data_IF_603946391487
#
_entry.id   IF_603946391487
#
_cell.length_a   1.000
_cell.length_b   1.000
_cell.length_c   1.000
_cell.angle_alpha   90.00
_cell.angle_beta   90.00
_cell.angle_gamma   90.00
#
_symmetry.space_group_name_H-M   'P 1'
#
loop_
_entity.id
_entity.type
_entity.pdbx_description
1 polymer ?
#
# COMPACT_ATOMS: atom_id res chain seq x y z
N UNK A 1 -5.29 -5.83 41.33
CA UNK A 1 -4.74 -4.92 40.29
C UNK A 1 -4.84 -4.72 39.03
N UNK A 2 -4.74 -6.03 38.54
CA UNK A 2 -5.64 -6.82 37.79
C UNK A 2 -7.08 -6.62 38.23
N UNK A 3 -7.67 -6.57 37.12
CA UNK A 3 -9.16 -7.27 38.03
C UNK A 3 -10.25 -6.23 38.55
N UNK A 4 -11.23 -5.72 38.15
CA UNK A 4 -12.27 -6.35 37.22
C UNK A 4 -13.49 -5.89 36.91
N UNK A 5 -14.14 -6.08 35.87
CA UNK A 5 -15.57 -5.50 35.60
C UNK A 5 -15.08 -4.29 34.74
N UNK A 6 -14.78 -4.14 33.06
CA UNK A 6 -15.66 -5.16 32.19
C UNK A 6 -17.47 -4.94 32.47
N UNK A 7 -18.03 -4.69 31.73
CA UNK A 7 -19.34 -4.41 31.12
C UNK A 7 -20.12 -3.73 32.51
N UNK A 8 -20.47 -2.69 31.65
CA UNK A 8 -22.24 -2.47 31.20
C UNK A 8 -22.11 -1.49 30.91
N UNK A 9 -22.76 -0.93 29.28
CA UNK A 9 -23.69 -1.98 29.48
C UNK A 9 -24.34 -0.63 28.17
N UNK A 10 -24.29 -0.39 26.63
CA UNK A 10 -25.80 -0.59 26.16
C UNK A 10 -26.17 1.00 26.26
N UNK A 11 -27.05 0.98 25.13
CA UNK A 11 -28.25 1.78 25.23
C UNK A 11 -27.61 3.33 24.89
N UNK A 12 -27.77 3.65 23.86
CA UNK A 12 -28.52 4.83 23.43
C UNK A 12 -30.04 4.96 24.06
N UNK A 13 -30.06 6.35 24.74
CA UNK A 13 -31.14 7.13 24.01
C UNK A 13 -30.64 8.53 24.39
N UNK A 14 -31.15 9.10 23.02
CA UNK A 14 -32.05 10.56 23.05
C UNK A 14 -31.47 11.95 24.25
N UNK A 15 -32.12 13.09 23.90
CA UNK A 15 -31.84 14.05 24.20
C UNK A 15 -32.32 15.21 24.88
N UNK A 16 -31.86 16.30 26.10
CA UNK A 16 -32.94 17.41 26.04
C UNK A 16 -32.10 18.14 26.55
N UNK A 17 -32.46 19.40 26.26
CA UNK A 17 -32.80 20.69 27.34
C UNK A 17 -31.31 21.08 27.91
N UNK A 18 -30.99 22.69 26.95
CA UNK A 18 -30.76 23.91 27.32
C UNK A 18 -31.50 24.17 28.71
N UNK A 19 -30.45 23.99 29.69
CA UNK A 19 -30.94 24.87 30.85
C UNK A 19 -30.68 26.75 30.84
N UNK A 20 -31.52 27.18 31.12
CA UNK A 20 -31.89 28.27 31.40
C UNK A 20 -30.52 28.58 32.54
N UNK A 21 -29.92 29.55 32.58
CA UNK A 21 -29.65 30.69 33.54
C UNK A 21 -28.88 31.84 33.11
N UNK A 22 -29.56 33.01 32.97
CA UNK A 22 -29.63 34.13 32.89
C UNK A 22 -28.28 34.74 34.02
N UNK A 23 -27.53 35.56 34.27
CA UNK A 23 -27.42 36.67 34.85
C UNK A 23 -27.19 38.04 34.07
N UNK A 24 -28.27 38.64 34.03
CA UNK A 24 -28.37 39.98 33.31
C UNK A 24 -27.58 41.12 34.07
N UNK A 25 -26.41 41.78 34.01
CA UNK A 25 -26.43 42.56 34.47
C UNK A 25 -26.34 43.94 33.12
N UNK A 26 -27.77 44.80 33.25
CA UNK A 26 -27.68 45.31 32.15
C UNK A 26 -27.53 46.97 32.97
N UNK A 27 -26.37 47.33 33.01
CA UNK A 27 -25.74 48.95 33.05
C UNK A 27 -26.73 49.40 31.92
N UNK A 28 -28.07 49.99 31.73
CA UNK A 28 -28.90 50.58 30.88
C UNK A 28 -28.80 52.13 31.50
N UNK A 29 -27.43 53.08 30.20
CA UNK A 29 -27.36 54.26 30.29
C UNK A 29 -27.40 54.17 28.80
N UNK A 30 -28.63 54.43 28.06
CA UNK A 30 -28.76 55.12 26.61
C UNK A 30 -28.85 56.63 26.68
N UNK A 31 -27.92 57.46 26.12
CA UNK A 31 -27.90 58.52 25.42
C UNK A 31 -29.27 59.24 25.69
N UNK A 32 -29.33 60.93 25.95
CA UNK A 32 -30.10 61.82 25.75
C UNK A 32 -30.54 61.56 24.50
N UNK A 33 -31.47 62.01 24.01
CA UNK A 33 -31.50 63.69 22.76
C UNK A 33 -32.82 64.55 23.01
N UNK A 34 -32.76 65.49 22.74
CA UNK A 34 -33.70 66.95 22.64
C UNK A 34 -33.79 67.77 23.62
N UNK A 35 -33.43 68.96 23.66
CA UNK A 35 -33.37 70.17 22.82
C UNK A 35 -32.16 71.00 22.84
N UNK A 36 -32.05 71.47 21.35
CA UNK A 36 -30.59 72.38 21.53
C UNK A 36 -31.23 74.46 22.13
N UNK A 37 -30.65 74.89 22.59
CA UNK A 37 -30.86 76.56 22.92
C UNK A 37 -29.56 76.90 22.95
N UNK A 38 -29.04 77.44 21.88
CA UNK A 38 -28.12 78.61 21.42
C UNK A 38 -27.56 79.40 22.83
N UNK A 39 -26.62 79.48 23.22
CA UNK A 39 -25.91 80.58 24.37
C UNK A 39 -25.62 81.48 23.60
N UNK A 40 -26.59 82.43 24.21
CA UNK A 40 -26.68 84.28 24.52
C UNK A 40 -25.42 84.45 25.38
N UNK A 41 -24.43 85.04 24.58
CA UNK A 41 -23.09 84.94 25.04
C UNK A 41 -22.95 86.21 25.86
N UNK A 42 -24.16 86.50 27.21
CA UNK A 42 -23.79 87.64 28.06
C UNK A 42 -24.29 87.17 29.47
N UNK A 43 -25.28 86.59 29.35
CA UNK A 43 -26.11 85.72 30.27
C UNK A 43 -25.60 84.79 30.85
N UNK A 44 -25.16 83.80 30.02
CA UNK A 44 -24.05 82.64 30.27
C UNK A 44 -22.74 82.95 30.92
N UNK A 45 -21.52 84.04 30.23
CA UNK A 45 -20.66 84.40 30.09
C UNK A 45 -20.37 85.40 31.90
N UNK A 46 -21.60 86.19 32.06
CA UNK A 46 -21.43 86.37 33.60
C UNK A 46 -21.29 85.86 34.64
N UNK A 47 -23.00 84.81 34.38
CA UNK A 47 -23.36 83.76 35.45
C UNK A 47 -22.18 82.51 35.52
N UNK A 48 -21.66 82.23 33.98
CA UNK A 48 -20.74 81.30 34.46
C UNK A 48 -19.12 82.05 34.75
N UNK A 49 -19.08 83.26 34.36
CA UNK A 49 -17.72 83.79 35.42
C UNK A 49 -18.16 84.26 36.93
N UNK A 50 -19.79 84.33 37.22
CA UNK A 50 -19.62 85.05 38.75
C UNK A 50 -19.86 83.52 39.19
N UNK A 51 -20.44 82.43 38.68
CA UNK A 51 -20.55 80.98 39.53
C UNK A 51 -19.01 80.17 39.12
N UNK A 52 -18.65 80.73 38.17
CA UNK A 52 -16.96 80.09 38.08
C UNK A 52 -16.37 81.07 39.11
N UNK A 53 -16.49 82.20 39.38
CA UNK A 53 -15.64 82.94 40.39
C UNK A 53 -16.27 82.24 42.06
N UNK A 54 -17.28 82.61 42.02
CA UNK A 54 -18.26 81.26 42.89
C UNK A 54 -17.65 80.18 43.58
N UNK A 55 -17.40 79.28 42.32
CA UNK A 55 -17.15 77.84 42.47
C UNK A 55 -15.41 78.31 42.81
N UNK A 56 -14.67 78.81 42.03
CA UNK A 56 -13.17 79.04 42.19
C UNK A 56 -13.36 79.47 43.72
N UNK A 57 -13.82 80.51 44.43
CA UNK A 57 -13.82 80.81 45.66
C UNK A 57 -14.08 80.19 46.89
N UNK A 58 -15.16 78.74 46.12
CA UNK A 58 -15.01 77.53 47.14
C UNK A 58 -14.61 76.65 47.12
N UNK A 59 -13.77 76.69 45.77
CA UNK A 59 -12.65 75.36 45.65
C UNK A 59 -11.27 76.13 46.22
N UNK A 60 -10.98 77.17 46.75
CA UNK A 60 -10.01 77.58 47.48
C UNK A 60 -10.69 77.93 48.76
N UNK A 61 -11.63 77.40 49.07
CA UNK A 61 -11.46 76.92 50.67
C UNK A 61 -11.06 76.00 50.92
N UNK A 62 -10.33 76.54 52.09
CA UNK A 62 -9.21 75.08 52.95
C UNK A 62 -10.11 73.86 52.86
N UNK A 63 -11.00 73.75 53.13
CA UNK A 63 -12.03 72.29 52.93
C UNK A 63 -12.14 71.88 52.00
N UNK A 64 -12.22 72.14 50.77
CA UNK A 64 -12.59 71.79 49.41
C UNK A 64 -11.31 71.57 48.55
N UNK A 65 -9.89 71.86 48.74
CA UNK A 65 -8.83 71.48 48.49
C UNK A 65 -8.42 70.22 48.73
N UNK A 66 -8.81 69.56 49.80
CA UNK A 66 -8.54 68.08 50.15
C UNK A 66 -9.52 67.56 48.99
N UNK A 67 -10.63 67.80 48.90
CA UNK A 67 -11.56 67.13 48.01
C UNK A 67 -10.88 67.30 46.49
N UNK A 68 -10.33 68.02 45.95
CA UNK A 68 -10.12 68.29 44.73
C UNK A 68 -8.54 67.46 44.39
N UNK A 69 -7.96 67.75 45.37
CA UNK A 69 -6.67 66.66 45.71
C UNK A 69 -7.25 65.08 45.56
N UNK A 70 -7.94 64.73 46.73
CA UNK A 70 -8.60 63.60 46.44
C UNK A 70 -9.41 63.53 44.91
N UNK A 71 -10.20 64.48 44.20
CA UNK A 71 -10.25 64.26 42.82
C UNK A 71 -9.03 63.75 41.91
N UNK A 72 -8.11 64.96 41.44
CA UNK A 72 -7.18 64.64 40.35
C UNK A 72 -6.33 63.25 41.06
N UNK A 73 -6.03 62.92 42.53
CA UNK A 73 -5.55 61.65 42.41
C UNK A 73 -6.15 60.51 41.69
N UNK A 74 -7.84 60.43 41.80
CA UNK A 74 -8.72 59.55 41.81
C UNK A 74 -8.09 59.52 40.61
N UNK A 75 -8.10 60.75 39.40
CA UNK A 75 -8.18 61.16 38.24
C UNK A 75 -6.96 60.10 37.59
N UNK A 76 -5.71 60.92 38.15
CA UNK A 76 -4.63 60.56 37.95
C UNK A 76 -4.44 58.67 38.21
N UNK A 77 -5.30 58.04 39.19
CA UNK A 77 -5.21 56.54 39.13
C UNK A 77 -6.09 55.88 37.95
N UNK A 78 -7.34 56.18 37.18
CA UNK A 78 -7.54 56.22 36.69
C UNK A 78 -6.90 56.26 35.65
N UNK A 79 -6.42 56.99 35.09
CA UNK A 79 -5.95 57.34 33.66
C UNK A 79 -4.63 56.43 34.09
N UNK A 80 -3.69 55.98 34.64
CA UNK A 80 -2.94 54.90 35.02
C UNK A 80 -3.66 53.48 34.65
N UNK A 81 -4.56 53.49 35.58
CA UNK A 81 -4.83 52.45 35.29
C UNK A 81 -5.82 51.66 33.78
N UNK A 82 -6.31 53.17 32.99
CA UNK A 82 -6.55 52.87 31.56
C UNK A 82 -5.31 52.58 30.63
N UNK A 83 -4.78 53.23 31.09
CA UNK A 83 -3.02 52.57 29.96
C UNK A 83 -2.86 51.54 30.26
N UNK A 84 -2.48 51.06 31.28
CA UNK A 84 -2.61 49.42 32.04
C UNK A 84 -3.58 48.46 31.22
N UNK A 85 -4.68 49.16 31.22
CA UNK A 85 -5.90 48.24 30.30
C UNK A 85 -5.74 48.06 29.14
N UNK A 86 -5.18 49.29 28.12
CA UNK A 86 -4.93 49.01 27.09
C UNK A 86 -3.80 48.39 26.57
N UNK A 87 -2.66 48.51 27.51
CA UNK A 87 -1.36 47.29 27.47
C UNK A 87 -1.86 45.78 27.75
N UNK A 88 -2.82 45.91 28.59
CA UNK A 88 -3.46 44.33 28.53
C UNK A 88 -4.06 43.99 27.61
N UNK A 89 -4.83 44.76 27.01
CA UNK A 89 -5.91 44.67 25.97
C UNK A 89 -5.00 44.03 24.50
N UNK A 90 -4.23 44.49 24.29
CA UNK A 90 -3.12 44.43 23.30
C UNK A 90 -2.27 43.22 23.77
N UNK A 91 -1.87 42.84 24.30
CA UNK A 91 -1.38 41.50 24.83
C UNK A 91 -2.04 40.12 24.72
N UNK A 92 -3.76 40.80 25.15
CA UNK A 92 -4.98 39.83 25.19
C UNK A 92 -4.92 39.51 23.39
N UNK A 93 -5.29 40.44 22.75
CA UNK A 93 -5.96 40.57 21.55
C UNK A 93 -4.57 39.97 20.51
N UNK A 94 -2.96 39.84 20.96
CA UNK A 94 -2.18 39.29 20.08
C UNK A 94 -1.97 37.63 20.76
N UNK A 95 -2.23 37.48 22.04
CA UNK A 95 -2.56 35.78 22.75
C UNK A 95 -4.26 35.38 22.08
N UNK A 96 -5.11 35.95 21.93
CA UNK A 96 -6.11 35.39 21.17
C UNK A 96 -5.73 35.06 19.85
N UNK A 97 -5.38 35.54 19.04
CA UNK A 97 -5.18 35.22 17.75
C UNK A 97 -3.59 33.87 17.51
N UNK A 98 -2.77 33.52 18.57
CA UNK A 98 -2.17 32.74 18.79
C UNK A 98 -2.81 31.32 19.04
N UNK A 99 -4.09 31.99 20.03
CA UNK A 99 -4.55 30.95 20.13
C UNK A 99 -5.59 30.02 19.12
N UNK A 100 -6.26 31.19 18.34
CA UNK A 100 -7.12 30.73 17.11
C UNK A 100 -5.98 29.82 15.97
N UNK A 101 -4.60 30.47 15.82
CA UNK A 101 -3.71 29.41 15.04
C UNK A 101 -3.41 28.33 15.82
N UNK A 102 -2.80 28.27 16.84
CA UNK A 102 -2.84 26.49 17.39
C UNK A 102 -4.10 25.82 17.47
N UNK A 103 -5.53 26.39 17.53
CA UNK A 103 -6.96 25.59 17.45
C UNK A 103 -6.54 25.31 16.28
N UNK A 104 -5.95 25.98 14.47
CA UNK A 104 -6.36 25.64 13.77
C UNK A 104 -5.45 23.68 13.43
N UNK A 105 -4.45 24.46 14.16
CA UNK A 105 -3.17 23.04 13.73
C UNK A 105 -3.73 22.17 14.73
N UNK A 106 -3.99 22.39 16.00
CA UNK A 106 -4.85 21.40 16.67
C UNK A 106 -5.87 20.21 15.87
N UNK A 107 -6.42 21.07 14.93
CA UNK A 107 -8.20 20.59 13.99
C UNK A 107 -7.07 19.66 12.82
N UNK A 108 -6.24 20.57 12.37
CA UNK A 108 -5.30 19.63 11.46
C UNK A 108 -4.50 18.50 12.48
N UNK A 109 -4.32 18.50 13.29
CA UNK A 109 -3.54 17.08 13.77
C UNK A 109 -4.47 15.80 14.27
N UNK A 110 -5.66 16.60 15.09
CA UNK A 110 -7.09 15.75 14.95
C UNK A 110 -7.31 14.55 13.78
N UNK A 111 -7.37 15.76 12.82
CA UNK A 111 -7.51 14.93 11.50
C UNK A 111 -6.70 13.71 10.81
N UNK A 112 -5.35 14.27 11.06
CA UNK A 112 -3.91 13.62 10.96
C UNK A 112 -4.31 12.30 11.71
N UNK A 113 -4.28 12.39 12.96
CA UNK A 113 -4.47 11.00 13.90
C UNK A 113 -5.59 10.33 13.64
N UNK A 114 -6.78 10.52 13.53
CA UNK A 114 -8.12 10.13 13.20
C UNK A 114 -7.44 9.03 11.83
N UNK A 115 -6.60 9.57 10.52
CA UNK A 115 -6.67 9.18 9.44
C UNK A 115 -6.00 7.86 9.90
N UNK A 116 -4.38 8.30 10.63
CA UNK A 116 -3.64 7.18 10.92
C UNK A 116 -4.33 6.50 11.41
N UNK A 117 -5.49 6.52 12.37
CA UNK A 117 -5.82 5.29 12.97
C UNK A 117 -6.55 4.53 12.56
N UNK A 118 -7.45 4.96 10.59
CA UNK A 118 -8.01 3.97 10.03
C UNK A 118 -6.44 3.03 9.57
N UNK A 119 -5.69 4.38 8.90
CA UNK A 119 -4.31 3.37 8.01
C UNK A 119 -3.84 2.14 8.88
N UNK A 120 -3.88 2.50 10.26
CA UNK A 120 -3.44 0.95 10.76
C UNK A 120 -4.25 0.06 11.32
N UNK A 121 -5.38 0.26 11.19
CA UNK A 121 -6.65 -1.10 11.25
C UNK A 121 -6.70 -1.54 9.83
N UNK A 122 -6.48 -0.70 9.00
CA UNK A 122 -6.72 -0.79 7.15
C UNK A 122 -5.21 -2.41 7.04
N UNK A 123 -3.88 -1.21 7.53
CA UNK A 123 -2.53 -2.22 7.55
C UNK A 123 -2.99 -3.55 8.37
N UNK A 124 -3.38 -3.58 9.92
CA UNK A 124 -4.16 -4.83 10.49
C UNK A 124 -4.50 -5.88 9.70
N UNK A 125 -5.84 -5.71 9.25
CA UNK A 125 -6.30 -6.61 8.59
C UNK A 125 -5.90 -7.09 7.05
N UNK A 126 -5.11 -6.21 6.60
CA UNK A 126 -3.85 -6.84 5.33
C UNK A 126 -3.37 -7.57 5.62
N UNK A 127 -2.62 -7.60 6.95
CA UNK A 127 -1.60 -8.61 7.14
C UNK A 127 -2.05 -9.65 7.76
N UNK A 128 -3.24 -9.21 8.59
CA UNK A 128 -4.16 -11.03 8.37
C UNK A 128 -4.39 -11.50 7.73
N UNK A 129 -5.20 -10.90 6.16
CA UNK A 129 -5.06 -11.20 5.62
C UNK A 129 -4.34 -12.26 4.58
N UNK A 130 -2.85 -11.36 4.61
CA UNK A 130 -1.60 -12.12 3.67
C UNK A 130 -0.99 -12.99 4.63
N UNK A 131 -0.95 -13.09 6.20
CA UNK A 131 -1.03 -14.28 7.07
C UNK A 131 -1.10 -15.23 6.69
N UNK A 132 -3.29 -15.41 6.78
CA UNK A 132 -3.76 -16.04 6.29
C UNK A 132 -3.89 -17.25 5.19
N UNK A 133 -3.63 -15.91 4.51
CA UNK A 133 -2.89 -16.82 2.76
C UNK A 133 -1.26 -17.21 2.87
N UNK A 134 -0.62 -16.77 3.66
CA UNK A 134 0.76 -16.94 3.65
C UNK A 134 0.79 -18.24 4.24
N UNK A 135 -0.17 -18.84 5.31
CA UNK A 135 0.14 -19.71 6.66
C UNK A 135 -0.84 -21.21 5.58
N UNK A 136 -1.87 -20.49 5.24
CA UNK A 136 -2.79 -21.66 4.09
C UNK A 136 -1.63 -21.73 3.23
N UNK A 137 -1.12 -21.27 2.70
CA UNK A 137 0.54 -21.36 1.67
C UNK A 137 1.26 -22.58 2.49
N UNK A 138 1.82 -22.07 3.10
CA UNK A 138 3.20 -22.15 3.88
C UNK A 138 2.76 -23.65 4.86
N UNK A 139 1.42 -24.29 5.56
CA UNK A 139 0.99 -25.29 6.27
C UNK A 139 0.80 -26.62 5.01
N UNK A 140 0.39 -25.71 3.59
CA UNK A 140 0.45 -26.85 2.70
C UNK A 140 1.61 -26.85 2.25
N UNK A 141 2.98 -26.15 2.37
CA UNK A 141 3.81 -26.42 1.81
C UNK A 141 4.79 -27.17 2.69
N UNK A 142 4.76 -26.97 4.27
CA UNK A 142 5.70 -27.52 5.18
C UNK A 142 5.85 -28.68 5.21
N UNK A 143 4.78 -29.52 5.48
CA UNK A 143 5.06 -30.90 5.74
C UNK A 143 5.05 -31.52 4.47
N UNK A 144 5.01 -30.91 2.81
CA UNK A 144 5.50 -31.88 1.92
C UNK A 144 6.90 -31.31 1.00
N UNK A 145 7.41 -30.01 1.57
CA UNK A 145 8.11 -29.14 1.28
C UNK A 145 9.47 -29.83 0.66
N UNK A 146 10.43 -30.95 1.70
CA UNK A 146 11.35 -31.74 0.99
C UNK A 146 11.38 -32.75 -0.39
N UNK A 147 10.13 -33.12 -0.14
CA UNK A 147 9.15 -33.70 -1.89
C UNK A 147 8.94 -32.81 -2.87
N UNK A 148 8.46 -31.20 -2.11
CA UNK A 148 7.82 -30.74 -3.11
C UNK A 148 8.93 -29.77 -4.04
N UNK A 149 10.28 -29.65 -3.07
CA UNK A 149 11.32 -29.15 -3.31
C UNK A 149 12.04 -30.09 -4.93
N UNK A 150 11.80 -31.21 -4.59
CA UNK A 150 12.48 -32.09 -5.80
C UNK A 150 10.88 -32.39 -7.10
N UNK A 151 10.00 -32.03 -6.85
CA UNK A 151 8.64 -31.71 -7.52
C UNK A 151 9.31 -30.54 -8.15
N UNK A 152 9.47 -29.23 -7.71
CA UNK A 152 9.85 -28.08 -8.02
C UNK A 152 10.46 -27.85 -8.87
N UNK A 153 11.94 -28.65 -8.42
CA UNK A 153 13.04 -28.56 -9.82
C UNK A 153 13.08 -29.69 -10.68
N UNK A 154 11.95 -30.75 -10.91
CA UNK A 154 12.06 -31.46 -12.07
C UNK A 154 10.81 -31.09 -12.49
N UNK A 155 9.71 -29.96 -12.23
CA UNK A 155 8.45 -28.99 -12.95
C UNK A 155 9.55 -28.34 -13.60
N UNK A 156 10.86 -27.68 -12.93
CA UNK A 156 11.63 -26.46 -13.87
C UNK A 156 12.74 -26.70 -14.78
N UNK A 157 12.84 -28.48 -14.49
CA UNK A 157 13.79 -29.05 -15.80
C UNK A 157 12.63 -30.09 -16.76
N UNK A 158 11.32 -29.76 -16.56
CA UNK A 158 10.17 -30.04 -17.75
C UNK A 158 10.18 -28.71 -18.65
N UNK A 159 10.01 -27.61 -18.05
CA UNK A 159 9.53 -26.24 -18.35
C UNK A 159 11.23 -26.40 -19.58
N UNK A 160 12.12 -26.01 -19.26
CA UNK A 160 13.44 -25.37 -19.65
C UNK A 160 13.58 -26.95 -21.12
N UNK A 161 13.10 -28.27 -20.61
CA UNK A 161 13.65 -29.46 -22.09
C UNK A 161 12.31 -29.07 -22.73
N UNK A 162 11.23 -28.49 -22.34
CA UNK A 162 9.99 -28.44 -23.08
C UNK A 162 10.11 -27.30 -24.18
N UNK A 163 10.28 -26.16 -23.20
CA UNK A 163 11.07 -25.07 -24.10
C UNK A 163 12.01 -24.95 -25.03
N UNK A 164 13.09 -25.44 -25.01
CA UNK A 164 13.74 -26.32 -25.73
C UNK A 164 13.63 -26.67 -27.04
N UNK A 165 13.26 -27.85 -26.56
CA UNK A 165 12.91 -29.07 -27.70
C UNK A 165 11.57 -29.00 -28.46
N UNK A 166 10.44 -27.87 -28.16
CA UNK A 166 9.87 -27.31 -29.12
C UNK A 166 9.91 -26.11 -29.88
N UNK A 167 10.78 -24.96 -29.37
CA UNK A 167 11.79 -24.31 -30.49
C UNK A 167 13.01 -25.14 -31.36
N UNK A 168 13.11 -25.93 -30.73
CA UNK A 168 13.94 -27.55 -31.61
C UNK A 168 13.18 -27.97 -33.10
N UNK A 169 11.84 -28.32 -32.37
CA UNK A 169 10.81 -28.99 -33.04
C UNK A 169 10.05 -27.92 -34.48
N UNK A 170 10.35 -26.47 -33.85
CA UNK A 170 10.04 -25.52 -34.92
C UNK A 170 10.27 -25.48 -36.26
N UNK A 171 11.83 -25.76 -36.29
CA UNK A 171 12.18 -25.50 -37.87
C UNK A 171 11.05 -26.60 -38.62
N UNK A 172 10.93 -27.78 -37.96
CA UNK A 172 10.44 -29.28 -39.12
C UNK A 172 9.10 -28.94 -39.54
N UNK A 173 8.20 -28.44 -38.06
CA UNK A 173 7.13 -28.11 -38.16
C UNK A 173 6.38 -27.37 -38.85
N UNK A 174 7.48 -26.42 -39.32
CA UNK A 174 7.22 -25.45 -40.09
C UNK A 174 7.55 -25.34 -41.63
N UNK A 175 8.64 -26.67 -41.75
CA UNK A 175 8.37 -27.01 -43.32
C UNK A 175 7.66 -28.13 -43.90
N UNK A 176 7.06 -28.83 -43.09
CA UNK A 176 5.66 -29.91 -42.99
C UNK A 176 4.53 -29.35 -43.16
N UNK A 177 3.82 -28.30 -42.23
CA UNK A 177 2.49 -27.59 -41.96
C UNK A 177 1.84 -27.22 -42.96
N UNK A 178 0.75 -27.94 -43.33
CA UNK A 178 -0.19 -27.32 -44.59
C UNK A 178 -1.29 -27.05 -43.42
N UNK A 179 -1.53 -27.60 -42.15
CA UNK A 179 -2.95 -26.66 -41.33
C UNK A 179 -2.33 -26.45 -40.04
N UNK A 180 -2.97 -25.59 -39.43
CA UNK A 180 -2.76 -25.17 -37.99
C UNK A 180 -3.04 -26.26 -36.67
N UNK A 181 -4.12 -26.98 -37.00
CA UNK A 181 -4.87 -27.41 -36.40
C UNK A 181 -3.84 -29.06 -35.76
N UNK A 182 -2.80 -29.67 -36.89
CA UNK A 182 -1.96 -30.53 -37.17
C UNK A 182 -0.58 -30.23 -36.58
N UNK A 183 -0.26 -28.33 -36.65
CA UNK A 183 0.54 -27.95 -36.66
C UNK A 183 0.80 -27.72 -34.68
N UNK A 184 -0.54 -27.43 -34.27
CA UNK A 184 -0.87 -27.61 -32.48
C UNK A 184 -0.84 -28.75 -31.82
N UNK A 185 -1.43 -29.50 -32.75
CA UNK A 185 -1.47 -31.08 -32.28
C UNK A 185 0.18 -31.76 -32.10
N UNK A 186 0.81 -32.18 -33.17
CA UNK A 186 2.70 -32.31 -32.83
C UNK A 186 3.21 -31.23 -31.86
N UNK A 187 2.91 -29.89 -32.17
CA UNK A 187 3.68 -28.82 -31.10
C UNK A 187 3.36 -29.21 -29.50
N UNK A 188 1.92 -29.95 -29.41
CA UNK A 188 1.93 -30.31 -27.64
C UNK A 188 1.98 -31.88 -27.63
N UNK A 189 2.48 -32.83 -28.49
CA UNK A 189 3.30 -33.96 -28.63
C UNK A 189 4.20 -34.27 -28.12
N UNK A 190 4.83 -32.92 -29.00
CA UNK A 190 6.31 -32.60 -28.43
C UNK A 190 7.10 -31.90 -27.13
N UNK A 191 6.00 -31.14 -26.81
CA UNK A 191 5.80 -30.60 -25.60
C UNK A 191 5.95 -31.50 -24.88
N UNK A 192 4.51 -31.94 -24.46
CA UNK A 192 4.60 -33.18 -23.33
C UNK A 192 5.85 -34.51 -23.35
N UNK A 193 6.48 -34.64 -24.57
CA UNK A 193 7.07 -35.44 -24.45
C UNK A 193 8.53 -35.39 -24.24
N UNK A 194 8.98 -34.04 -24.43
CA UNK A 194 10.15 -33.43 -23.92
C UNK A 194 9.87 -33.00 -22.60
N UNK A 195 9.13 -32.51 -21.84
CA UNK A 195 8.35 -32.41 -20.66
C UNK A 195 8.81 -33.61 -19.51
N UNK A 196 8.32 -34.30 -20.36
CA UNK A 196 8.47 -35.79 -19.29
C UNK A 196 10.00 -36.16 -19.94
N UNK A 197 10.81 -36.11 -20.74
CA UNK A 197 12.34 -36.18 -21.11
C UNK A 197 13.07 -35.35 -20.02
N UNK A 198 13.21 -34.35 -19.52
CA UNK A 198 13.12 -33.40 -18.64
C UNK A 198 13.03 -33.72 -17.38
N UNK A 199 12.16 -34.23 -17.03
CA UNK A 199 11.93 -34.81 -15.90
C UNK A 199 13.02 -36.13 -15.65
N UNK A 200 12.98 -37.01 -16.32
CA UNK A 200 12.98 -38.28 -16.57
C UNK A 200 14.93 -37.87 -16.70
N UNK A 201 15.57 -36.91 -17.26
CA UNK A 201 16.69 -36.75 -17.57
C UNK A 201 17.73 -36.38 -16.31
N UNK A 202 16.36 -35.76 -15.55
CA UNK A 202 17.13 -35.31 -14.42
C UNK A 202 17.24 -36.51 -12.94
N UNK A 203 16.10 -37.58 -13.13
CA UNK A 203 16.28 -38.59 -12.68
C UNK A 203 17.24 -39.56 -12.91
N UNK A 204 17.65 -40.03 -14.03
CA UNK A 204 18.51 -40.41 -14.71
C UNK A 204 20.17 -39.99 -14.53
N UNK A 205 20.32 -39.03 -14.74
CA UNK A 205 21.57 -38.35 -14.69
C UNK A 205 21.85 -37.82 -13.23
N UNK A 206 21.15 -38.75 -12.06
CA UNK A 206 21.23 -37.87 -10.81
C UNK A 206 22.81 -37.87 -10.05
N UNK A 207 23.20 -38.79 -10.34
CA UNK A 207 24.65 -39.19 -9.98
C UNK A 207 25.78 -38.80 -10.96
N UNK A 208 26.00 -38.75 -12.03
CA UNK A 208 27.11 -39.20 -12.83
C UNK A 208 26.50 -38.29 -13.85
N UNK A 209 26.47 -37.01 -13.63
CA UNK A 209 26.71 -35.70 -14.23
C UNK A 209 27.99 -35.52 -15.83
N UNK A 210 29.09 -36.10 -14.97
CA UNK A 210 30.25 -36.46 -15.89
C UNK A 210 30.29 -37.26 -16.93
N UNK A 211 28.93 -38.86 -16.82
CA UNK A 211 29.20 -39.52 -17.79
C UNK A 211 28.37 -39.34 -18.77
N UNK A 212 29.22 -38.95 -19.91
CA UNK A 212 28.58 -38.86 -20.91
C UNK A 212 27.85 -39.81 -21.86
N UNK A 213 28.29 -41.00 -21.44
CA UNK A 213 27.32 -42.32 -22.29
C UNK A 213 25.49 -42.33 -21.65
N UNK A 214 25.97 -42.02 -20.34
CA UNK A 214 24.35 -41.84 -19.36
C UNK A 214 23.07 -40.47 -20.18
N UNK A 215 23.94 -39.82 -20.60
CA UNK A 215 23.44 -38.18 -20.76
C UNK A 215 22.89 -38.61 -22.70
N UNK A 216 23.75 -39.09 -23.37
CA UNK A 216 23.92 -39.41 -24.71
C UNK A 216 22.64 -40.54 -24.56
N UNK A 217 23.12 -41.59 -24.28
CA UNK A 217 22.03 -42.49 -24.39
C UNK A 217 20.96 -42.67 -23.75
N UNK A 218 20.48 -41.73 -22.64
CA UNK A 218 18.51 -40.91 -22.43
C UNK A 218 18.07 -40.54 -23.45
N UNK A 219 19.04 -39.88 -24.01
CA UNK A 219 18.55 -38.90 -24.97
C UNK A 219 18.09 -39.64 -26.34
N UNK A 220 19.24 -40.61 -26.50
CA UNK A 220 19.10 -41.47 -27.88
C UNK A 220 17.81 -42.28 -27.43
N UNK A 221 17.77 -42.85 -26.89
CA UNK A 221 17.01 -43.84 -26.13
C UNK A 221 15.25 -42.81 -26.85
N UNK A 222 14.76 -42.04 -25.63
CA UNK A 222 13.69 -41.25 -25.79
C UNK A 222 13.41 -40.65 -27.17
N UNK A 223 14.66 -40.15 -28.11
CA UNK A 223 14.38 -40.07 -29.37
C UNK A 223 14.04 -41.38 -30.36
N UNK A 224 14.91 -41.65 -29.85
CA UNK A 224 14.66 -43.70 -30.46
C UNK A 224 12.68 -43.89 -30.56
N UNK A 225 12.94 -44.48 -29.05
CA UNK A 225 11.24 -44.38 -29.25
C UNK A 225 9.78 -43.83 -29.51
N UNK A 226 10.19 -42.41 -29.69
CA UNK A 226 9.39 -41.18 -30.08
C UNK A 226 9.52 -41.87 -31.32
N UNK A 227 10.42 -41.74 -32.37
CA UNK A 227 11.09 -41.76 -33.69
C UNK A 227 10.12 -43.38 -34.00
N UNK A 228 10.15 -43.86 -33.28
CA UNK A 228 9.69 -45.54 -33.83
C UNK A 228 8.50 -45.30 -33.90
N UNK A 229 7.40 -44.76 -32.56
CA UNK A 229 6.37 -44.71 -32.36
C UNK A 229 5.53 -43.66 -33.25
N UNK A 230 6.53 -42.60 -33.75
CA UNK A 230 5.54 -42.28 -34.83
C UNK A 230 5.52 -42.71 -36.21
N UNK A 231 6.90 -43.47 -36.47
CA UNK A 231 6.83 -44.14 -37.40
C UNK A 231 5.61 -45.50 -38.07
N UNK A 232 5.06 -46.39 -36.71
CA UNK A 232 4.13 -47.01 -36.63
C UNK A 232 2.77 -46.44 -37.09
N UNK A 233 2.53 -45.11 -36.60
CA UNK A 233 1.37 -44.90 -36.58
C UNK A 233 1.31 -44.25 -37.87
N UNK A 234 2.85 -43.64 -38.61
CA UNK A 234 2.22 -43.14 -40.18
C UNK A 234 2.51 -44.36 -40.98
N UNK A 235 3.20 -45.34 -40.83
CA UNK A 235 3.14 -46.72 -41.97
C UNK A 235 1.59 -47.57 -41.15
N UNK A 236 1.35 -47.56 -40.34
CA UNK A 236 -0.27 -48.15 -40.07
C UNK A 236 -1.32 -47.59 -41.03
N UNK A 237 -0.77 -46.46 -41.86
CA UNK A 237 -2.32 -46.14 -42.97
C UNK A 237 -1.65 -45.94 -44.19
N UNK A 238 -0.32 -46.73 -44.60
CA UNK A 238 0.21 -46.52 -45.68
C UNK A 238 0.64 -48.17 -45.76
N UNK A 239 -0.28 -49.06 -46.17
CA UNK A 239 0.32 -50.64 -46.38
C UNK A 239 0.02 -51.05 -47.66
N UNK A 240 1.52 -50.62 -48.26
CA UNK A 240 1.47 -51.10 -49.90
C UNK A 240 3.46 -51.67 -50.32
N UNK A 241 3.44 -53.18 -49.91
CA UNK A 241 4.77 -53.57 -50.00
C UNK A 241 5.81 -53.41 -50.66
N UNK A 242 6.01 -52.68 -51.86
CA UNK A 242 6.60 -51.98 -53.25
C UNK A 242 7.21 -50.66 -51.61
N UNK A 243 6.80 -49.97 -51.20
CA UNK A 243 7.34 -49.06 -50.12
C UNK A 243 8.18 -49.35 -48.85
N UNK A 244 7.90 -50.21 -48.65
CA UNK A 244 8.90 -50.67 -47.54
C UNK A 244 10.09 -50.29 -47.39
N UNK A 245 11.02 -50.23 -48.45
CA UNK A 245 12.13 -49.63 -48.49
C UNK A 245 12.50 -48.25 -48.40
N UNK A 246 11.35 -47.47 -49.06
CA UNK A 246 11.44 -46.19 -48.86
C UNK A 246 10.53 -45.73 -47.72
N UNK A 247 9.41 -46.33 -46.80
CA UNK A 247 9.08 -46.26 -45.76
C UNK A 247 9.84 -46.67 -44.52
N UNK A 248 10.92 -47.44 -44.84
CA UNK A 248 12.37 -47.67 -43.48
C UNK A 248 12.99 -46.49 -43.46
N UNK A 249 13.15 -45.73 -44.93
CA UNK A 249 14.09 -44.68 -44.95
C UNK A 249 13.80 -43.42 -44.20
N UNK A 250 12.26 -43.34 -44.73
CA UNK A 250 11.45 -41.97 -43.97
C UNK A 250 10.95 -42.38 -42.31
N UNK A 251 11.00 -43.26 -42.07
CA UNK A 251 11.16 -43.56 -40.63
C UNK A 251 12.12 -43.73 -39.98
N UNK A 252 13.33 -44.17 -40.88
CA UNK A 252 14.98 -43.43 -40.42
C UNK A 252 15.11 -42.31 -39.70
N UNK A 253 14.43 -41.22 -41.09
CA UNK A 253 14.58 -39.68 -40.84
C UNK A 253 14.13 -39.26 -39.64
N UNK A 254 13.17 -39.50 -39.66
CA UNK A 254 11.66 -39.58 -38.82
C UNK A 254 12.22 -39.79 -37.10
N UNK A 255 12.80 -41.20 -37.06
CA UNK A 255 13.74 -41.04 -35.87
C UNK A 255 15.17 -40.48 -35.60
N UNK A 256 15.88 -40.38 -36.48
CA UNK A 256 16.74 -39.23 -36.80
C UNK A 256 16.46 -37.74 -36.27
N UNK A 257 15.44 -37.12 -36.56
CA UNK A 257 14.73 -36.30 -36.29
C UNK A 257 14.44 -36.07 -34.69
N UNK A 258 13.97 -36.84 -34.30
CA UNK A 258 13.15 -37.16 -33.08
C UNK A 258 14.85 -37.28 -31.73
N UNK A 259 15.71 -37.66 -32.32
CA UNK A 259 17.18 -38.03 -31.62
C UNK A 259 17.37 -36.75 -31.59
N UNK A 260 17.31 -36.11 -33.17
CA UNK A 260 18.44 -34.40 -32.59
C UNK A 260 17.24 -33.53 -31.99
N UNK A 261 15.83 -33.94 -31.70
CA UNK A 261 15.48 -32.66 -30.79
C UNK A 261 15.33 -33.14 -29.58
N UNK A 262 15.93 -34.70 -28.84
CA UNK A 262 15.96 -34.85 -27.32
C UNK A 262 17.56 -34.13 -27.21
N UNK A 263 18.51 -34.16 -28.14
CA UNK A 263 19.50 -33.93 -28.34
C UNK A 263 19.91 -32.72 -27.92
N UNK A 264 19.39 -31.96 -28.66
CA UNK A 264 19.29 -30.63 -28.08
C UNK A 264 18.66 -30.40 -27.01
N UNK A 265 17.35 -30.77 -26.30
CA UNK A 265 16.76 -30.43 -24.77
C UNK A 265 17.91 -31.19 -23.82
N UNK A 266 18.98 -31.72 -24.21
CA UNK A 266 19.63 -32.55 -23.27
C UNK A 266 20.67 -31.90 -23.22
N UNK A 267 21.38 -31.36 -23.99
CA UNK A 267 22.32 -30.31 -24.24
C UNK A 267 21.96 -29.31 -23.27
N UNK A 268 20.56 -28.46 -23.56
CA UNK A 268 20.54 -26.70 -22.82
C UNK A 268 20.25 -27.86 -21.56
N UNK A 269 19.61 -28.70 -20.80
CA UNK A 269 19.74 -29.35 -19.63
C UNK A 269 20.79 -29.08 -19.09
N UNK A 270 21.49 -30.13 -19.66
CA UNK A 270 23.49 -30.02 -19.13
C UNK A 270 23.65 -28.61 -19.02
N UNK A 271 23.78 -27.94 -19.96
CA UNK A 271 24.44 -25.88 -19.47
C UNK A 271 23.35 -25.56 -18.39
N UNK A 272 22.02 -26.09 -18.46
CA UNK A 272 21.01 -25.58 -17.17
C UNK A 272 21.10 -26.06 -15.53
N UNK A 273 22.21 -27.48 -15.69
CA UNK A 273 22.78 -28.09 -14.29
C UNK A 273 24.54 -27.21 -14.44
N UNK A 274 24.86 -27.25 -15.21
CA UNK A 274 26.60 -26.63 -15.00
C UNK A 274 26.12 -25.13 -14.80
N UNK A 275 25.18 -24.48 -15.25
CA UNK A 275 25.16 -22.54 -14.54
C UNK A 275 24.37 -22.46 -13.40
N UNK A 276 24.09 -24.18 -12.31
CA UNK A 276 23.42 -24.19 -11.03
C UNK A 276 21.89 -23.25 -10.94
N UNK A 277 21.23 -23.29 -12.19
CA UNK A 277 20.04 -23.02 -12.62
C UNK A 277 18.93 -24.09 -11.84
N UNK A 278 19.47 -25.39 -11.95
CA UNK A 278 19.12 -26.55 -11.53
C UNK A 278 19.63 -26.85 -10.43
N UNK A 279 19.56 -27.29 -8.82
CA UNK A 279 20.60 -28.16 -7.86
C UNK A 279 20.37 -29.48 -8.21
N UNK A 280 21.60 -30.36 -8.75
CA UNK A 280 21.64 -31.55 -8.20
C UNK A 280 21.27 -31.63 -6.64
N UNK A 281 20.87 -33.30 -7.10
CA UNK A 281 20.18 -33.45 -5.68
C UNK A 281 21.12 -33.25 -4.82
N UNK A 282 20.61 -32.98 -3.21
CA UNK A 282 21.87 -33.20 -2.36
C UNK A 282 22.20 -34.31 -2.08
N UNK A 283 23.46 -34.70 -1.94
CA UNK A 283 23.93 -35.50 -1.08
C UNK A 283 23.99 -35.67 0.10
N UNK A 284 22.93 -37.10 0.76
CA UNK A 284 23.33 -37.01 2.31
C UNK A 284 24.24 -37.89 2.05
N UNK A 285 25.54 -37.48 2.77
CA UNK A 285 26.78 -38.27 2.99
C UNK A 285 26.44 -39.53 3.98
#
# INVERSE_FOLDING_TARGET
MHSALLRSLHSLPLPLLLSKRQLHFQARCSSSNSEELEPGSRGMELFSGLVGERVEELLRREENKALIEGLDEASRRVEKAREELKSVRKQRDEALKAREYMRQLESQQAEIEESQKELLEAKIMMEEAQKSLSSTFNAKTTGETSNNLERVESIKAAVISSTVGTLASLPISLSQATEFSELILHSSVVLISCALFGVTFRYAVRRDIDNIQLKTGTAGAFGFVKGLAGFEVANSLELSTDGLISSSVAGAISVAQNVFIFLFAAIALDFCFKMRFLSPFPIRD
#
